data_IF_883325735043
#
_entry.id   IF_883325735043
#
_cell.length_a   1.000
_cell.length_b   1.000
_cell.length_c   1.000
_cell.angle_alpha   90.00
_cell.angle_beta   90.00
_cell.angle_gamma   90.00
#
_symmetry.space_group_name_H-M   'P 1'
#
loop_
_entity.id
_entity.type
_entity.pdbx_description
1 polymer ?
#
# COMPACT_ATOMS: atom_id res chain seq x y z
N UNK A 1 5.86 4.26 11.59
CA UNK A 1 6.38 4.08 10.14
C UNK A 1 6.64 5.84 10.62
N UNK A 2 8.32 6.53 10.31
CA UNK A 2 8.40 7.49 10.04
C UNK A 2 8.32 7.61 8.09
N UNK A 3 7.73 9.15 7.94
CA UNK A 3 8.01 9.86 7.05
C UNK A 3 9.01 9.83 6.13
N UNK A 4 10.07 9.64 7.05
CA UNK A 4 11.13 9.74 5.93
C UNK A 4 12.29 8.50 5.11
N UNK A 5 10.65 7.56 5.23
CA UNK A 5 11.04 7.01 3.57
C UNK A 5 10.97 7.86 2.33
N UNK A 6 9.63 8.36 2.64
CA UNK A 6 9.35 9.35 1.58
C UNK A 6 10.96 9.81 0.77
N UNK A 7 11.55 10.45 1.72
CA UNK A 7 12.98 11.07 0.69
C UNK A 7 13.90 10.13 -0.42
N UNK A 8 13.91 8.90 -0.27
CA UNK A 8 14.14 8.40 -1.32
C UNK A 8 13.69 8.04 -2.03
N UNK A 9 12.15 8.05 -2.91
CA UNK A 9 11.64 7.61 -3.61
C UNK A 9 11.71 9.61 -4.34
N UNK A 10 11.72 8.99 -6.11
CA UNK A 10 11.90 9.49 -7.09
C UNK A 10 10.32 10.17 -6.91
N UNK A 11 10.32 11.50 -8.04
CA UNK A 11 8.74 11.67 -8.43
C UNK A 11 8.23 10.67 -9.33
N UNK A 12 8.54 9.96 -10.41
CA UNK A 12 7.82 8.59 -10.55
C UNK A 12 7.41 7.65 -9.41
N UNK A 13 8.22 7.38 -8.35
CA UNK A 13 7.75 6.43 -6.90
C UNK A 13 6.24 7.35 -6.71
N UNK A 14 6.53 8.51 -6.38
CA UNK A 14 5.91 9.12 -5.46
C UNK A 14 4.21 9.05 -6.38
N UNK A 15 4.16 9.44 -7.99
CA UNK A 15 2.92 9.08 -8.79
C UNK A 15 2.80 7.50 -8.67
N UNK A 16 3.53 6.94 -8.75
CA UNK A 16 3.61 5.00 -8.72
C UNK A 16 2.51 4.88 -7.36
N UNK A 17 3.29 4.71 -6.11
CA UNK A 17 2.23 4.90 -4.79
C UNK A 17 1.08 5.33 -5.47
N UNK A 18 0.84 6.90 -5.08
CA UNK A 18 -0.61 7.50 -5.12
C UNK A 18 -1.49 7.30 -5.95
N UNK A 19 -1.02 6.66 -7.55
CA UNK A 19 -2.08 5.80 -8.51
C UNK A 19 -2.55 4.30 -8.32
N UNK A 20 -1.46 3.96 -7.52
CA UNK A 20 -1.71 2.38 -7.02
C UNK A 20 -2.76 2.42 -5.90
N UNK A 21 -2.38 3.41 -4.59
CA UNK A 21 -3.50 3.19 -3.69
C UNK A 21 -4.74 3.77 -4.07
N UNK A 22 -4.44 4.72 -4.75
CA UNK A 22 -5.85 5.47 -5.00
C UNK A 22 -6.54 4.52 -6.06
N UNK A 23 -6.28 3.82 -6.92
CA UNK A 23 -7.04 3.02 -7.41
C UNK A 23 -7.28 1.45 -7.20
N UNK A 24 -6.56 1.26 -6.00
CA UNK A 24 -6.74 -0.26 -5.05
C UNK A 24 -7.76 0.08 -3.74
N UNK A 25 -7.80 1.49 -3.36
CA UNK A 25 -9.10 2.30 -2.25
C UNK A 25 -10.54 2.55 -3.42
N UNK A 26 -10.03 2.81 -4.31
CA UNK A 26 -11.40 2.88 -5.45
C UNK A 26 -12.26 1.56 -5.61
N UNK A 27 -11.42 0.49 -6.06
CA UNK A 27 -11.68 -0.72 -5.96
C UNK A 27 -11.84 -1.37 -4.91
N UNK A 28 -11.73 -1.18 -4.16
CA UNK A 28 -11.83 -2.07 -2.48
C UNK A 28 -13.22 -1.00 -1.69
N UNK A 29 -13.61 -0.16 -2.13
CA UNK A 29 -14.52 0.77 -1.76
C UNK A 29 -13.94 1.30 -0.09
N UNK A 30 -12.52 1.31 -0.11
CA UNK A 30 -11.80 2.07 1.01
C UNK A 30 -11.54 3.65 1.41
N UNK A 31 -11.45 3.94 2.12
CA UNK A 31 -11.43 5.80 1.50
C UNK A 31 -9.66 6.23 1.85
N UNK A 32 -9.00 6.44 1.72
CA UNK A 32 -7.83 7.03 1.37
C UNK A 32 -7.51 7.16 3.47
N UNK A 33 -8.54 8.27 3.74
CA UNK A 33 -7.98 8.82 5.28
C UNK A 33 -7.93 7.36 6.02
N UNK A 34 -8.57 6.59 6.27
CA UNK A 34 -9.10 5.02 6.92
C UNK A 34 -7.73 5.06 7.50
N UNK A 35 -7.97 4.26 8.52
CA UNK A 35 -6.74 3.35 8.74
C UNK A 35 -6.16 2.48 7.61
N UNK A 36 -7.42 1.37 6.86
CA UNK A 36 -6.74 0.90 6.01
C UNK A 36 -6.33 1.75 4.34
N UNK A 37 -6.32 2.81 4.34
CA UNK A 37 -6.04 3.63 3.20
C UNK A 37 -4.88 4.05 3.70
N UNK A 38 -4.76 4.29 4.99
CA UNK A 38 -2.92 4.57 5.53
C UNK A 38 -1.99 3.17 5.31
N UNK A 39 -2.69 2.26 5.71
CA UNK A 39 -1.90 0.74 5.80
C UNK A 39 -1.43 0.28 4.27
N UNK A 40 -2.51 0.73 3.51
CA UNK A 40 -2.41 0.60 1.96
C UNK A 40 -1.16 1.25 1.62
N UNK A 41 -0.47 2.76 1.92
CA UNK A 41 -0.14 3.96 1.33
C UNK A 41 1.07 3.35 2.27
N UNK A 42 1.18 3.27 2.96
CA UNK A 42 2.65 2.66 4.20
C UNK A 42 3.20 1.18 2.92
N UNK A 43 2.07 0.56 3.41
CA UNK A 43 2.87 -0.69 2.19
C UNK A 43 2.87 -0.76 0.79
N UNK A 44 2.57 0.07 -0.02
CA UNK A 44 2.89 0.99 -1.35
C UNK A 44 4.32 1.21 -1.23
N UNK A 45 4.66 2.32 -0.22
CA UNK A 45 6.06 2.96 -0.15
C UNK A 45 7.12 1.90 -0.03
N UNK A 46 6.92 1.05 0.99
CA UNK A 46 7.68 -0.18 0.98
C UNK A 46 8.35 -0.93 0.13
N UNK A 47 7.12 -1.26 -0.98
CA UNK A 47 6.98 -2.09 -2.24
C UNK A 47 7.69 -1.58 -3.22
N UNK A 48 7.58 0.33 -3.21
CA UNK A 48 8.42 1.01 -4.80
C UNK A 48 9.46 0.89 -3.97
N UNK A 49 10.33 1.07 -2.09
CA UNK A 49 11.68 1.78 -1.62
C UNK A 49 12.66 0.62 -1.84
N UNK A 50 11.88 -0.87 -2.04
CA UNK A 50 12.20 -2.21 -1.87
C UNK A 50 12.58 -2.70 -3.57
N UNK A 51 12.37 -1.73 -4.34
CA UNK A 51 12.74 -1.32 -5.77
C UNK A 51 11.76 -1.52 -6.89
N UNK A 52 10.35 -2.22 -6.38
CA UNK A 52 9.56 -2.04 -7.32
C UNK A 52 8.57 -1.28 -7.87
N UNK A 53 9.41 -1.05 -9.39
CA UNK A 53 8.93 0.51 -10.02
C UNK A 53 7.33 0.36 -11.08
N UNK A 54 7.16 -1.41 -10.89
CA UNK A 54 5.70 -1.20 -12.01
C UNK A 54 4.66 -1.04 -10.93
N UNK A 55 3.59 -0.64 -11.97
CA UNK A 55 2.61 -0.20 -10.98
C UNK A 55 1.34 -1.52 -11.00
N UNK A 56 2.13 -2.46 -11.59
CA UNK A 56 1.12 -3.42 -11.61
C UNK A 56 1.44 -4.41 -10.63
N UNK A 57 2.78 -4.61 -10.59
CA UNK A 57 3.35 -5.35 -9.44
C UNK A 57 3.08 -4.65 -7.90
N UNK A 58 3.50 -3.17 -7.80
CA UNK A 58 2.70 -3.17 -6.53
C UNK A 58 1.49 -3.16 -6.15
N UNK A 59 0.29 -2.78 -7.12
CA UNK A 59 -0.78 -3.04 -7.22
C UNK A 59 -1.37 -4.83 -6.56
N UNK A 60 -0.79 -5.61 -7.38
CA UNK A 60 -0.98 -7.00 -6.52
C UNK A 60 -0.21 -7.24 -5.50
N UNK A 61 1.38 -7.09 -5.57
CA UNK A 61 1.73 -7.29 -4.06
C UNK A 61 0.93 -6.43 -2.93
N UNK A 62 0.50 -4.92 -3.10
CA UNK A 62 -0.66 -4.57 -1.58
C UNK A 62 -1.88 -5.32 -2.00
N UNK A 63 -2.19 -5.53 -2.79
CA UNK A 63 -3.87 -6.56 -2.65
C UNK A 63 -3.50 -8.03 -1.95
N UNK A 64 -2.31 -8.56 -2.40
CA UNK A 64 -1.17 -9.74 -1.14
C UNK A 64 -1.38 -9.51 0.12
N UNK A 65 -0.79 -8.11 0.57
CA UNK A 65 -0.62 -7.77 1.29
C UNK A 65 -1.96 -7.76 2.48
N UNK A 66 -2.48 -6.95 1.97
CA UNK A 66 -3.82 -6.37 2.84
C UNK A 66 -4.67 -7.44 2.67
N UNK A 67 -5.11 -8.12 1.94
CA UNK A 67 -5.79 -9.47 2.09
C UNK A 67 -5.49 -10.29 3.24
N UNK A 68 -3.71 -10.81 3.47
CA UNK A 68 -3.34 -11.64 4.52
C UNK A 68 -3.20 -10.92 6.02
N UNK A 69 -3.24 -9.89 5.79
CA UNK A 69 -3.49 -8.72 6.84
C UNK A 69 -4.94 -9.07 7.78
N UNK A 70 -6.00 -9.48 6.65
CA UNK A 70 -7.34 -9.44 7.25
C UNK A 70 -7.52 -10.83 7.56
N UNK A 71 -6.63 -11.80 7.37
CA UNK A 71 -7.37 -13.10 7.76
C UNK A 71 -6.38 -13.52 9.34
N UNK A 72 -5.71 -12.83 9.91
CA UNK A 72 -5.02 -12.45 10.89
C UNK A 72 -5.76 -12.24 12.13
N UNK A 73 -6.84 -10.99 11.97
CA UNK A 73 -7.72 -10.78 12.85
C UNK A 73 -8.57 -11.72 13.51
N UNK A 74 -9.04 -12.69 12.33
CA UNK A 74 -9.75 -13.87 12.38
C UNK A 74 -9.01 -14.85 13.71
N UNK A 75 -7.88 -14.71 13.22
CA UNK A 75 -6.89 -16.35 14.81
C UNK A 75 -6.32 -15.78 16.01
N UNK A 76 -7.00 -14.50 16.60
CA UNK A 76 -6.66 -14.25 17.80
C UNK A 76 -7.85 -14.12 18.58
N UNK A 77 -8.77 -14.48 17.86
CA UNK A 77 -9.96 -14.89 18.91
C UNK A 77 -11.06 -16.23 19.40
N UNK A 78 -10.10 -17.29 19.30
CA UNK A 78 -9.81 -18.62 19.40
C UNK A 78 -9.16 -18.92 20.60
#
# INVERSE_FOLDING_TARGET
MSLLNLLSLDDDGIDCVTSVVRKWCEQHGVELDSQRGHEAMATAIQLVTAGEKSPEIVADALSRHLAAVQDTDLRTLN
#
